data_IF_221823638597
#
_entry.id   IF_221823638597
#
_cell.length_a   1.000
_cell.length_b   1.000
_cell.length_c   1.000
_cell.angle_alpha   90.00
_cell.angle_beta   90.00
_cell.angle_gamma   90.00
#
_symmetry.space_group_name_H-M   'P 1'
#
loop_
_entity.id
_entity.type
_entity.pdbx_description
1 polymer ?
#
# COMPACT_ATOMS: atom_id res chain seq x y z
N UNK A 1 36.02 -40.48 -7.53
CA UNK A 1 36.16 -39.66 -5.56
C UNK A 1 35.79 -40.96 -5.04
N UNK A 2 36.70 -40.56 -4.25
CA UNK A 2 37.36 -41.81 -3.35
C UNK A 2 37.06 -42.12 -2.34
N UNK A 3 35.60 -42.34 -1.72
CA UNK A 3 35.05 -42.31 -0.33
C UNK A 3 34.00 -43.82 0.06
N UNK A 4 34.08 -44.63 -1.67
CA UNK A 4 33.35 -45.82 -1.50
C UNK A 4 34.04 -47.05 -1.24
N UNK A 5 35.38 -47.29 -1.04
CA UNK A 5 36.32 -48.50 -1.03
C UNK A 5 36.70 -49.05 0.06
N UNK A 6 36.69 -47.53 1.07
CA UNK A 6 37.08 -48.23 2.46
C UNK A 6 36.35 -48.21 3.27
N UNK A 7 35.14 -49.31 2.70
CA UNK A 7 33.47 -49.63 3.94
C UNK A 7 33.85 -51.20 4.31
N UNK A 8 34.77 -52.12 3.33
CA UNK A 8 35.13 -53.48 2.93
C UNK A 8 36.00 -53.95 4.07
N UNK A 9 36.81 -53.31 4.89
CA UNK A 9 37.67 -53.90 6.11
C UNK A 9 37.36 -53.43 7.65
N UNK A 10 36.37 -52.40 7.90
CA UNK A 10 35.46 -52.10 9.00
C UNK A 10 35.56 -53.36 9.91
N UNK A 11 36.04 -53.56 10.83
CA UNK A 11 35.71 -54.69 12.09
C UNK A 11 33.93 -54.42 12.64
N UNK A 12 33.43 -55.51 12.84
CA UNK A 12 31.79 -55.22 13.34
C UNK A 12 32.00 -54.50 14.45
N UNK A 13 32.91 -53.99 15.37
CA UNK A 13 32.70 -53.01 16.33
C UNK A 13 32.99 -51.54 15.36
N UNK A 14 33.00 -51.23 14.85
CA UNK A 14 33.20 -50.05 14.22
C UNK A 14 32.55 -50.03 12.96
N UNK A 15 31.60 -50.41 12.46
CA UNK A 15 30.47 -50.77 12.12
C UNK A 15 29.16 -50.52 12.86
N UNK A 16 29.17 -50.69 14.17
CA UNK A 16 27.86 -50.80 15.31
C UNK A 16 28.41 -49.37 16.00
N UNK A 17 29.56 -48.57 16.30
CA UNK A 17 29.90 -47.35 16.66
C UNK A 17 29.36 -46.65 15.84
N UNK A 18 29.79 -46.64 14.02
CA UNK A 18 28.93 -45.81 13.94
C UNK A 18 27.37 -45.99 13.40
N UNK A 19 26.35 -47.03 13.17
CA UNK A 19 25.37 -46.83 13.32
C UNK A 19 24.85 -46.79 14.13
N UNK A 20 25.13 -46.59 15.63
CA UNK A 20 24.73 -45.94 17.15
C UNK A 20 25.44 -44.65 17.05
N UNK A 21 26.03 -44.31 16.49
CA UNK A 21 26.39 -42.75 16.33
C UNK A 21 25.42 -41.88 15.09
N UNK A 22 25.07 -42.70 14.59
CA UNK A 22 24.32 -42.44 13.23
C UNK A 22 22.84 -42.43 14.09
N UNK A 23 22.39 -43.11 14.31
CA UNK A 23 21.09 -43.59 15.11
C UNK A 23 20.96 -42.49 16.41
N UNK A 24 22.12 -42.35 17.54
CA UNK A 24 21.84 -41.01 18.27
C UNK A 24 21.68 -39.54 17.28
N UNK A 25 22.39 -39.60 16.39
CA UNK A 25 22.01 -38.18 15.62
C UNK A 25 20.68 -38.36 14.93
N UNK A 26 20.20 -39.29 14.99
CA UNK A 26 18.50 -39.33 14.30
C UNK A 26 17.73 -39.04 15.41
N UNK A 27 18.34 -39.69 16.51
CA UNK A 27 17.60 -39.45 17.67
C UNK A 27 17.65 -38.00 18.43
N UNK A 28 18.40 -37.95 18.24
CA UNK A 28 18.91 -36.26 18.46
C UNK A 28 18.39 -35.25 17.81
N UNK A 29 18.24 -35.30 15.82
CA UNK A 29 17.37 -34.42 15.19
C UNK A 29 15.95 -35.33 15.40
N UNK A 30 15.41 -35.81 15.65
CA UNK A 30 13.64 -36.26 15.97
C UNK A 30 13.73 -35.85 17.52
N UNK A 31 14.67 -36.17 18.68
CA UNK A 31 14.09 -35.26 20.12
C UNK A 31 14.45 -33.51 20.32
N UNK A 32 15.09 -33.05 19.63
CA UNK A 32 15.47 -32.05 19.75
C UNK A 32 14.23 -31.11 19.51
N UNK A 33 13.34 -30.88 18.67
CA UNK A 33 12.15 -30.34 18.25
C UNK A 33 10.91 -31.36 19.35
N UNK A 34 11.34 -31.51 20.08
CA UNK A 34 10.39 -32.59 20.92
C UNK A 34 10.47 -31.95 22.23
N UNK A 35 11.85 -31.82 22.52
CA UNK A 35 12.63 -31.71 23.94
C UNK A 35 12.72 -29.87 23.97
N UNK A 36 13.36 -29.16 22.78
CA UNK A 36 12.89 -27.70 23.35
C UNK A 36 11.89 -27.35 24.05
N UNK A 37 11.84 -26.85 25.02
CA UNK A 37 10.32 -26.37 25.67
C UNK A 37 9.92 -25.54 24.21
N UNK A 38 8.44 -25.42 23.82
CA UNK A 38 8.17 -24.24 22.99
C UNK A 38 8.30 -23.09 23.88
N UNK A 39 9.03 -22.29 22.98
CA UNK A 39 9.15 -20.67 24.03
C UNK A 39 7.96 -20.48 23.98
N UNK A 40 7.42 -20.78 25.03
CA UNK A 40 6.19 -20.23 25.86
C UNK A 40 6.41 -18.80 26.46
N UNK A 41 5.99 -17.91 24.86
CA UNK A 41 6.24 -16.46 24.40
C UNK A 41 5.30 -16.32 23.51
N UNK A 42 4.13 -17.12 23.87
CA UNK A 42 3.06 -16.86 23.16
C UNK A 42 2.34 -16.12 23.76
N UNK A 43 2.79 -14.99 23.27
CA UNK A 43 1.85 -13.42 23.89
C UNK A 43 0.35 -13.80 23.29
N UNK A 44 -0.43 -13.60 24.58
CA UNK A 44 -1.36 -14.11 24.72
C UNK A 44 -2.38 -13.13 23.38
N UNK A 45 -2.82 -13.58 22.40
CA UNK A 45 -3.45 -13.07 21.39
C UNK A 45 -4.93 -12.57 21.60
N UNK A 46 -5.29 -11.55 21.02
CA UNK A 46 -6.67 -11.12 21.19
C UNK A 46 -7.79 -11.18 20.10
N UNK A 47 -8.69 -11.63 20.09
CA UNK A 47 -9.93 -11.43 19.53
C UNK A 47 -10.29 -10.04 19.29
N UNK A 48 -11.19 -9.59 17.65
CA UNK A 48 -11.59 -8.44 17.87
C UNK A 48 -12.95 -8.14 18.37
N UNK A 49 -13.20 -7.33 18.95
CA UNK A 49 -14.29 -6.97 19.58
C UNK A 49 -15.71 -7.56 18.99
N UNK A 50 -16.24 -8.26 19.95
CA UNK A 50 -17.77 -8.66 19.43
C UNK A 50 -18.38 -8.07 18.43
N UNK A 51 -18.71 -6.28 18.57
CA UNK A 51 -19.13 -5.19 17.53
C UNK A 51 -18.42 -5.66 16.43
N UNK A 52 -17.11 -5.61 15.64
CA UNK A 52 -16.44 -5.85 14.79
C UNK A 52 -17.48 -6.34 13.73
N UNK A 53 -17.80 -7.71 14.36
CA UNK A 53 -18.76 -7.99 13.20
C UNK A 53 -19.94 -8.01 12.94
N UNK A 54 -20.62 -6.77 13.90
CA UNK A 54 -21.44 -5.79 13.11
C UNK A 54 -21.52 -5.06 11.99
N UNK A 55 -20.18 -4.36 12.86
CA UNK A 55 -19.90 -2.75 11.89
C UNK A 55 -19.38 -3.66 10.15
N UNK A 56 -18.40 -4.72 10.44
CA UNK A 56 -18.10 -5.17 9.03
C UNK A 56 -19.10 -5.70 8.15
N UNK A 57 -20.69 -5.30 8.29
CA UNK A 57 -21.45 -5.63 7.48
C UNK A 57 -22.49 -4.40 7.38
N UNK A 58 -21.82 -3.45 7.82
CA UNK A 58 -22.75 -1.53 8.07
C UNK A 58 -21.72 -0.50 7.99
N UNK A 59 -21.39 -0.19 6.87
CA UNK A 59 -20.58 0.71 6.72
C UNK A 59 -20.71 2.24 7.23
N UNK A 60 -22.33 2.59 7.00
CA UNK A 60 -22.64 3.56 7.64
C UNK A 60 -22.22 3.48 9.53
N UNK A 61 -22.59 2.60 10.26
CA UNK A 61 -22.64 2.44 11.71
C UNK A 61 -21.54 2.04 11.62
N UNK A 62 -20.59 1.15 10.66
CA UNK A 62 -18.70 1.37 11.14
C UNK A 62 -18.18 2.98 10.72
N UNK A 63 -18.48 3.45 10.08
CA UNK A 63 -18.16 5.10 9.84
C UNK A 63 -18.42 6.02 11.56
N UNK A 64 -19.42 5.85 11.60
CA UNK A 64 -20.21 6.70 13.26
C UNK A 64 -19.62 5.68 14.25
N UNK A 65 -19.67 4.62 14.27
CA UNK A 65 -19.10 3.90 15.56
C UNK A 65 -17.44 3.94 15.70
N UNK A 66 -16.97 4.06 15.15
CA UNK A 66 -15.09 4.12 14.69
C UNK A 66 -14.50 6.02 14.34
N UNK A 67 -15.67 6.89 14.56
CA UNK A 67 -15.51 8.05 14.16
C UNK A 67 -14.70 8.90 15.11
N UNK A 68 -13.81 9.74 15.15
CA UNK A 68 -12.93 10.17 16.51
C UNK A 68 -13.68 11.17 16.67
N UNK A 69 -14.18 12.15 15.94
CA UNK A 69 -14.54 13.57 15.61
C UNK A 69 -13.82 14.21 15.22
N UNK A 70 -14.29 15.68 14.94
CA UNK A 70 -13.31 16.56 14.36
C UNK A 70 -11.88 16.87 14.54
N UNK A 71 -11.77 16.71 16.44
CA UNK A 71 -10.13 16.63 17.01
C UNK A 71 -9.57 15.75 17.05
N UNK A 72 -9.89 14.57 16.35
CA UNK A 72 -9.26 13.59 16.84
C UNK A 72 -9.22 12.92 18.11
N UNK A 73 -9.63 13.28 18.68
CA UNK A 73 -9.86 12.90 20.61
C UNK A 73 -10.14 11.78 20.58
N UNK A 74 -11.54 11.30 20.18
CA UNK A 74 -11.91 9.99 20.78
C UNK A 74 -11.84 8.72 20.19
N UNK A 75 -10.07 8.65 19.75
CA UNK A 75 -10.04 7.10 19.31
C UNK A 75 -10.13 5.89 20.04
N UNK A 76 -10.90 5.95 21.27
CA UNK A 76 -10.89 4.76 22.34
C UNK A 76 -11.49 3.54 21.11
N UNK A 77 -12.77 3.75 19.94
CA UNK A 77 -13.07 3.07 19.63
C UNK A 77 -12.29 2.33 18.77
N UNK A 78 -11.47 3.18 17.66
CA UNK A 78 -10.51 2.77 16.73
C UNK A 78 -9.16 1.40 17.50
N UNK A 79 -8.87 1.97 18.83
CA UNK A 79 -8.00 1.67 19.81
C UNK A 79 -8.10 0.32 19.75
N UNK A 80 -9.40 0.27 20.59
CA UNK A 80 -10.05 -1.03 21.13
C UNK A 80 -9.98 -2.53 19.85
N UNK A 81 -10.44 -1.23 18.58
CA UNK A 81 -10.29 -2.38 17.25
C UNK A 81 -9.35 -2.79 16.58
N UNK A 82 -8.24 -2.11 16.98
CA UNK A 82 -7.17 -2.09 15.57
C UNK A 82 -6.23 -2.27 17.05
N UNK A 83 -5.69 -1.67 18.14
CA UNK A 83 -4.66 -1.79 18.67
C UNK A 83 -5.02 -1.34 20.26
N UNK A 84 -5.46 -2.54 21.75
CA UNK A 84 -5.57 -2.36 22.81
C UNK A 84 -4.20 -2.13 23.64
N UNK A 85 -4.10 -1.23 24.01
CA UNK A 85 -2.74 -1.35 25.50
C UNK A 85 -2.68 -2.52 25.73
N UNK A 86 -1.75 -2.92 25.57
CA UNK A 86 -1.60 -4.83 25.49
C UNK A 86 -1.61 -5.71 24.11
N UNK A 87 -2.23 -7.19 24.53
CA UNK A 87 -1.44 -8.04 23.42
C UNK A 87 -2.36 -7.82 22.18
N UNK A 88 -1.58 -8.14 20.54
CA UNK A 88 -1.80 -7.95 19.56
C UNK A 88 -2.91 -8.79 19.58
N UNK A 89 -3.74 -8.24 18.07
CA UNK A 89 -4.78 -9.39 17.51
C UNK A 89 -4.44 -10.34 16.84
N UNK A 90 -5.03 -11.93 17.43
CA UNK A 90 -4.89 -12.54 16.74
C UNK A 90 -5.05 -13.07 15.19
N UNK A 91 -3.91 -13.51 14.66
CA UNK A 91 -4.14 -13.60 12.96
C UNK A 91 -5.44 -14.22 12.93
N UNK A 92 -6.11 -14.17 11.92
CA UNK A 92 -7.40 -15.30 11.08
C UNK A 92 -8.72 -14.76 11.78
N UNK A 93 -9.88 -15.08 11.19
CA UNK A 93 -11.09 -14.82 11.17
C UNK A 93 -11.73 -13.64 12.05
N UNK A 94 -11.20 -14.53 13.19
CA UNK A 94 -11.76 -13.79 14.81
C UNK A 94 -11.25 -12.65 15.14
N UNK A 95 -10.31 -12.18 14.43
CA UNK A 95 -8.93 -11.10 14.68
C UNK A 95 -8.77 -10.70 13.75
N UNK A 96 -7.83 -10.58 12.78
CA UNK A 96 -6.59 -9.40 12.26
C UNK A 96 -8.24 -9.06 11.48
N UNK A 97 -8.68 -10.04 10.35
CA UNK A 97 -9.70 -10.36 9.14
C UNK A 97 -11.17 -9.82 9.63
N UNK A 98 -11.47 -9.69 11.33
CA UNK A 98 -12.74 -9.34 11.53
C UNK A 98 -12.87 -7.39 11.73
N UNK A 99 -11.70 -7.46 12.69
CA UNK A 99 -10.95 -5.85 12.86
C UNK A 99 -10.83 -5.27 11.60
N UNK A 100 -9.88 -6.14 10.53
CA UNK A 100 -9.64 -5.23 9.21
C UNK A 100 -11.42 -5.21 8.19
N UNK A 101 -11.99 -5.93 8.39
CA UNK A 101 -13.07 -5.38 7.33
C UNK A 101 -13.96 -4.66 8.26
N UNK A 102 -13.79 -4.17 9.33
CA UNK A 102 -14.95 -3.15 10.32
C UNK A 102 -13.99 -1.83 9.51
N UNK A 103 -12.57 -1.78 9.66
CA UNK A 103 -12.12 -0.69 9.45
C UNK A 103 -12.44 -0.24 8.11
N UNK A 104 -12.30 -1.53 6.66
CA UNK A 104 -12.99 -1.33 5.32
C UNK A 104 -13.94 -0.74 5.08
N UNK A 105 -15.00 -0.99 6.10
CA UNK A 105 -16.66 -0.77 6.14
C UNK A 105 -16.40 0.70 6.68
N UNK A 106 -15.91 1.37 7.60
CA UNK A 106 -15.45 2.26 8.18
C UNK A 106 -15.32 3.67 7.10
N UNK A 107 -13.98 2.84 6.42
CA UNK A 107 -13.43 4.05 5.80
C UNK A 107 -13.24 4.52 4.36
N UNK A 108 -14.21 3.20 3.67
CA UNK A 108 -14.35 3.34 2.40
C UNK A 108 -15.85 3.24 1.98
N UNK A 109 -16.81 3.28 2.99
CA UNK A 109 -18.47 3.20 2.79
C UNK A 109 -19.08 1.53 2.20
N UNK A 110 -17.91 0.57 2.12
CA UNK A 110 -18.31 -0.54 1.39
C UNK A 110 -17.69 -1.55 2.47
N UNK A 111 -18.73 -2.85 2.47
CA UNK A 111 -18.11 -3.87 3.16
C UNK A 111 -16.80 -4.36 1.90
N UNK A 112 -15.78 -5.07 3.41
CA UNK A 112 -14.72 -5.16 2.14
C UNK A 112 -14.31 -6.30 1.00
N UNK A 113 -15.30 -6.89 1.14
CA UNK A 113 -15.89 -7.67 -0.11
C UNK A 113 -16.15 -6.97 -1.19
N UNK A 114 -17.18 -5.95 -1.10
CA UNK A 114 -17.83 -4.77 -1.94
C UNK A 114 -16.57 -3.78 -1.95
N UNK A 115 -15.53 -3.85 -1.25
CA UNK A 115 -14.63 -3.00 -1.94
C UNK A 115 -13.29 -3.64 -2.77
N UNK A 116 -13.33 -4.61 -2.73
CA UNK A 116 -12.31 -5.58 -3.30
C UNK A 116 -12.52 -5.87 -4.63
N UNK A 117 -13.87 -5.90 -4.82
CA UNK A 117 -14.84 -5.95 -6.54
C UNK A 117 -15.01 -4.49 -7.26
N UNK A 118 -14.23 -4.80 -8.15
CA UNK A 118 -14.47 -3.82 -9.55
C UNK A 118 -15.73 -3.64 -10.11
N UNK A 119 -16.68 -4.35 -9.84
CA UNK A 119 -17.78 -4.11 -10.70
C UNK A 119 -18.81 -3.35 -9.88
N UNK A 120 -18.60 -3.18 -8.73
CA UNK A 120 -19.25 -2.23 -7.38
C UNK A 120 -18.75 -1.07 -7.85
N UNK A 121 -19.65 -0.17 -7.96
CA UNK A 121 -18.89 1.31 -7.78
C UNK A 121 -18.58 1.54 -6.47
N UNK A 122 -16.97 2.56 -6.26
CA UNK A 122 -17.00 3.06 -5.24
C UNK A 122 -18.31 4.40 -4.89
N UNK A 123 -18.07 4.53 -3.69
CA UNK A 123 -18.96 5.66 -3.19
C UNK A 123 -18.24 6.78 -2.35
N UNK A 124 -18.48 8.04 -3.10
CA UNK A 124 -17.80 9.30 -2.12
C UNK A 124 -17.09 9.47 -1.21
N UNK A 125 -16.33 9.54 -0.72
CA UNK A 125 -15.62 9.91 1.24
C UNK A 125 -16.74 10.78 1.67
N UNK A 126 -16.52 10.20 2.83
CA UNK A 126 -17.71 11.07 3.55
C UNK A 126 -16.55 12.04 5.00
N UNK A 127 -16.70 12.34 5.57
CA UNK A 127 -15.99 13.47 6.21
C UNK A 127 -15.50 11.91 7.47
N UNK A 128 -16.74 11.75 7.91
CA UNK A 128 -16.82 10.55 8.89
C UNK A 128 -15.93 9.99 8.51
N UNK A 129 -15.83 9.03 7.38
CA UNK A 129 -14.86 8.03 6.98
C UNK A 129 -13.38 8.27 6.76
N UNK A 130 -13.16 9.66 6.28
CA UNK A 130 -11.82 10.10 6.21
C UNK A 130 -11.19 10.51 7.57
N UNK A 131 -12.19 10.87 8.52
CA UNK A 131 -11.19 10.55 9.20
C UNK A 131 -11.51 9.43 10.71
N UNK A 132 -11.98 8.60 9.97
CA UNK A 132 -11.60 6.89 10.90
C UNK A 132 -10.09 6.96 9.92
N UNK A 133 -9.80 7.04 8.72
CA UNK A 133 -8.79 6.85 7.64
C UNK A 133 -7.77 7.60 8.17
N UNK A 134 -7.78 8.77 8.56
CA UNK A 134 -6.88 10.19 9.06
C UNK A 134 -6.15 8.92 10.59
N UNK A 135 -7.00 8.89 11.56
CA UNK A 135 -7.16 8.58 12.93
C UNK A 135 -6.26 7.05 12.79
N UNK A 136 -6.64 6.10 12.04
CA UNK A 136 -6.30 4.84 11.73
C UNK A 136 -4.17 5.05 11.62
N UNK A 137 -4.20 5.91 10.61
CA UNK A 137 -2.38 5.99 10.41
C UNK A 137 -2.12 6.91 11.37
N UNK A 138 -2.39 7.80 12.23
CA UNK A 138 -1.97 7.88 13.32
C UNK A 138 -1.92 7.30 14.23
N UNK A 139 -3.05 6.25 15.03
CA UNK A 139 -2.83 5.44 15.65
C UNK A 139 -1.73 3.76 15.20
N UNK A 140 -1.42 3.72 14.08
CA UNK A 140 -0.52 2.55 13.87
C UNK A 140 0.78 3.10 13.57
N UNK A 141 1.29 4.61 13.02
CA UNK A 141 2.31 4.90 12.89
C UNK A 141 3.10 5.63 13.88
N UNK A 142 2.35 5.41 15.13
CA UNK A 142 2.92 5.31 16.46
C UNK A 142 3.40 4.32 16.91
N UNK A 143 4.74 3.24 16.45
CA UNK A 143 5.09 1.72 16.98
C UNK A 143 5.47 2.28 18.47
N UNK A 144 5.60 0.80 18.89
CA UNK A 144 6.60 0.46 20.42
C UNK A 144 7.39 1.19 20.84
N UNK A 145 8.12 1.48 19.40
CA UNK A 145 9.99 1.93 19.63
C UNK A 145 10.06 2.97 19.21
N UNK A 146 8.73 4.11 19.27
CA UNK A 146 8.79 5.42 18.50
C UNK A 146 8.52 5.70 17.61
N UNK A 147 9.41 4.83 16.52
CA UNK A 147 9.89 5.36 14.81
C UNK A 147 9.10 4.15 13.65
N UNK A 148 9.09 2.58 14.07
CA UNK A 148 8.76 1.80 13.22
C UNK A 148 7.35 1.49 13.74
N UNK A 149 5.66 1.47 12.87
CA UNK A 149 4.83 0.85 12.21
C UNK A 149 5.31 -0.41 12.97
N UNK A 150 4.06 -1.24 13.94
CA UNK A 150 3.91 -2.54 14.79
C UNK A 150 2.31 -2.75 14.95
N UNK A 151 2.22 -3.45 13.51
CA UNK A 151 0.49 -4.31 14.03
C UNK A 151 0.80 -4.81 13.21
N UNK A 152 -0.13 -6.11 13.51
CA UNK A 152 -0.55 -7.74 12.89
C UNK A 152 -0.90 -7.88 11.20
N UNK A 153 0.08 -8.72 10.87
CA UNK A 153 0.38 -8.61 9.57
C UNK A 153 -1.00 -8.69 8.19
N UNK A 154 -2.20 -9.52 9.24
CA UNK A 154 -3.15 -9.68 8.50
C UNK A 154 -3.99 -8.78 8.27
N UNK A 155 -3.71 -7.60 8.85
CA UNK A 155 -4.38 -6.22 8.54
C UNK A 155 -3.95 -5.71 7.27
N UNK A 156 -2.75 -5.97 6.68
CA UNK A 156 -2.03 -5.41 5.67
C UNK A 156 -3.13 -5.22 4.85
N UNK A 157 -4.01 -6.30 4.02
CA UNK A 157 -4.71 -6.52 2.73
C UNK A 157 -5.70 -5.52 3.12
N UNK A 158 -6.55 -5.24 4.34
CA UNK A 158 -7.71 -4.58 4.70
C UNK A 158 -7.19 -2.90 5.04
N UNK A 159 -5.95 -2.73 5.12
CA UNK A 159 -5.44 -1.46 5.15
C UNK A 159 -4.97 -0.97 3.98
N UNK A 160 -4.47 -1.81 2.88
CA UNK A 160 -4.19 -1.90 1.50
C UNK A 160 -5.52 -1.33 0.90
N UNK A 161 -6.58 -1.79 1.01
CA UNK A 161 -8.17 -1.53 0.28
C UNK A 161 -8.60 -0.11 0.87
N UNK A 162 -8.11 0.18 2.40
CA UNK A 162 -8.18 1.90 2.68
C UNK A 162 -7.31 2.41 1.86
N UNK A 163 -6.10 2.10 2.01
CA UNK A 163 -5.57 3.17 1.28
C UNK A 163 -5.59 3.13 -0.43
N UNK A 164 -6.02 2.33 -0.62
CA UNK A 164 -6.53 2.34 -2.42
C UNK A 164 -7.52 3.66 -2.31
N UNK A 165 -8.57 3.81 -1.41
CA UNK A 165 -9.59 4.18 -1.85
C UNK A 165 -9.59 5.97 -1.40
N UNK A 166 -8.13 6.19 -0.58
CA UNK A 166 -7.87 6.85 -0.95
C UNK A 166 -6.72 7.85 -1.66
N UNK A 167 -6.18 6.61 -3.11
CA UNK A 167 -4.89 6.88 -3.28
C UNK A 167 -4.44 8.24 -3.49
N UNK A 168 -4.84 9.04 -3.88
CA UNK A 168 -4.78 10.41 -4.27
C UNK A 168 -4.32 10.76 -2.93
N UNK A 169 -5.35 11.09 -1.66
CA UNK A 169 -4.34 11.23 -0.44
C UNK A 169 -2.98 10.45 -0.28
N UNK A 170 -3.05 9.16 -0.21
CA UNK A 170 -2.04 8.67 0.20
C UNK A 170 -1.00 8.81 -0.30
N UNK A 171 -1.27 9.02 -1.74
CA UNK A 171 -0.12 9.62 -2.83
C UNK A 171 0.76 11.32 -1.98
N UNK A 172 0.13 11.74 -1.75
CA UNK A 172 0.56 13.22 -1.70
C UNK A 172 0.87 13.09 -0.32
N UNK A 173 0.44 12.18 0.84
CA UNK A 173 0.87 12.16 2.18
C UNK A 173 2.18 11.60 2.21
N UNK A 174 2.57 10.88 1.52
CA UNK A 174 4.06 9.82 1.30
C UNK A 174 4.76 10.92 1.04
N UNK A 175 4.46 12.57 0.12
CA UNK A 175 5.78 13.10 -0.23
C UNK A 175 5.84 14.60 0.19
N UNK A 176 4.37 15.05 0.60
CA UNK A 176 4.21 16.39 0.77
C UNK A 176 3.53 16.28 2.24
N UNK A 177 3.00 15.37 2.96
CA UNK A 177 2.66 15.70 4.51
C UNK A 177 0.96 16.31 4.03
N UNK A 178 1.23 16.95 5.23
CA UNK A 178 -0.22 18.15 5.58
C UNK A 178 0.23 19.14 4.66
N UNK A 179 -0.23 19.94 4.27
CA UNK A 179 0.02 21.93 4.23
C UNK A 179 0.65 22.08 5.74
N UNK A 180 1.15 23.08 5.78
CA UNK A 180 1.04 23.62 6.98
C UNK A 180 0.65 24.46 7.55
N UNK A 181 -0.30 24.58 7.14
CA UNK A 181 -1.49 25.68 8.22
C UNK A 181 -2.93 25.17 8.42
N UNK A 182 -2.92 23.66 7.69
CA UNK A 182 -4.10 22.95 7.91
C UNK A 182 -4.17 21.96 9.43
N UNK A 183 -4.97 21.87 9.97
CA UNK A 183 -5.05 21.40 11.19
C UNK A 183 -5.93 20.31 11.27
N UNK A 184 -7.42 20.06 10.95
CA UNK A 184 -8.48 19.24 10.81
C UNK A 184 -7.96 18.43 9.86
N UNK A 185 -8.16 17.08 10.52
CA UNK A 185 -8.21 15.33 9.97
C UNK A 185 -8.44 15.14 8.48
N UNK A 186 -9.46 15.96 7.77
CA UNK A 186 -10.38 15.90 6.91
C UNK A 186 -10.21 17.66 6.22
N UNK A 187 -10.56 17.20 4.38
CA UNK A 187 -10.87 18.83 3.80
C UNK A 187 -11.53 18.65 2.39
N UNK A 188 -12.49 19.17 2.55
CA UNK A 188 -13.43 19.21 1.54
C UNK A 188 -12.98 20.09 -0.02
N UNK A 189 -13.48 19.69 -1.15
CA UNK A 189 -12.66 20.21 -2.19
C UNK A 189 -12.92 21.87 -2.06
N UNK A 190 -14.05 22.16 -1.82
CA UNK A 190 -14.24 23.84 -1.22
C UNK A 190 -13.45 24.84 -0.73
N UNK A 191 -12.71 23.97 0.60
CA UNK A 191 -11.91 24.17 1.66
C UNK A 191 -10.69 24.19 1.03
N UNK A 192 -9.84 23.20 0.00
CA UNK A 192 -8.92 23.43 -0.19
C UNK A 192 -8.70 23.69 -1.97
N UNK A 193 -9.39 24.85 -2.16
CA UNK A 193 -9.71 26.12 -3.45
C UNK A 193 -8.37 26.67 -3.29
N UNK A 194 -7.70 26.70 -4.53
CA UNK A 194 -6.79 27.55 -4.49
C UNK A 194 -7.63 29.46 -4.79
N UNK A 195 -6.78 30.14 -3.68
CA UNK A 195 -7.09 31.64 -3.85
C UNK A 195 -7.28 32.41 -5.71
N UNK A 196 -6.67 31.98 -6.63
CA UNK A 196 -6.88 32.20 -7.88
C UNK A 196 -7.40 31.13 -8.60
N UNK A 197 -8.12 30.48 -8.23
CA UNK A 197 -9.43 29.81 -9.01
C UNK A 197 -8.24 28.54 -10.03
N UNK A 198 -7.23 28.20 -9.94
CA UNK A 198 -6.81 27.50 -10.52
C UNK A 198 -6.60 26.01 -10.28
N UNK A 199 -7.47 25.69 -8.80
CA UNK A 199 -7.62 24.36 -8.78
C UNK A 199 -7.44 23.94 -7.33
N UNK A 200 -7.15 22.43 -6.83
CA UNK A 200 -7.10 22.57 -5.20
C UNK A 200 -5.62 21.51 -4.92
N UNK A 201 -5.41 22.37 -3.60
CA UNK A 201 -4.03 21.65 -2.89
C UNK A 201 -3.91 20.36 -2.31
N UNK A 202 -4.99 19.76 -2.45
CA UNK A 202 -5.35 18.21 -2.14
C UNK A 202 -5.88 17.69 -3.20
N UNK A 203 -6.12 17.86 -4.54
CA UNK A 203 -6.44 17.19 -5.74
C UNK A 203 -6.01 17.65 -6.74
N UNK A 204 -5.41 17.87 -7.75
CA UNK A 204 -4.60 18.26 -9.13
C UNK A 204 -6.17 18.77 -9.97
N UNK A 205 -7.52 17.87 -9.77
CA UNK A 205 -8.56 17.92 -10.48
C UNK A 205 -9.89 17.68 -10.01
N UNK A 206 -9.99 18.34 -9.01
CA UNK A 206 -11.31 18.31 -7.91
C UNK A 206 -12.57 18.20 -7.96
N UNK A 207 -13.53 17.43 -8.10
CA UNK A 207 -14.91 17.45 -8.30
C UNK A 207 -16.30 18.39 -7.68
N UNK A 208 -15.29 19.06 -6.85
CA UNK A 208 -16.52 20.05 -6.06
C UNK A 208 -16.97 19.07 -4.71
N UNK A 209 -17.02 18.13 -4.63
CA UNK A 209 -17.98 17.39 -3.56
C UNK A 209 -16.90 16.27 -2.73
N UNK A 210 -15.73 16.09 -3.34
CA UNK A 210 -15.01 15.10 -2.33
C UNK A 210 -14.38 15.89 -1.57
N UNK A 211 -14.29 14.44 -0.45
CA UNK A 211 -13.35 14.53 1.13
C UNK A 211 -12.42 13.74 1.04
N UNK A 212 -11.49 14.43 1.38
CA UNK A 212 -9.96 14.00 1.06
C UNK A 212 -9.44 13.56 2.94
N UNK A 213 -9.03 12.83 3.08
CA UNK A 213 -8.05 12.11 4.06
C UNK A 213 -6.95 13.16 4.65
N UNK A 214 -6.73 13.83 5.34
CA UNK A 214 -5.21 14.22 5.79
C UNK A 214 -4.43 13.54 6.71
N UNK A 215 -4.07 12.73 5.76
CA UNK A 215 -2.95 11.85 6.64
C UNK A 215 -2.00 12.57 7.97
N UNK A 216 -1.44 11.97 8.54
CA UNK A 216 -0.32 12.73 9.59
C UNK A 216 0.88 12.96 8.46
N UNK A 217 1.84 13.25 9.64
CA UNK A 217 3.42 13.94 9.06
C UNK A 217 3.54 12.36 8.43
N UNK A 218 4.89 13.10 7.21
CA UNK A 218 5.48 11.81 6.32
C UNK A 218 5.76 10.36 6.85
N UNK A 219 6.52 10.86 7.89
CA UNK A 219 7.42 9.40 8.22
C UNK A 219 6.06 8.57 8.51
N UNK A 220 5.49 8.83 9.51
CA UNK A 220 4.39 7.80 10.13
C UNK A 220 3.60 7.19 8.65
N UNK A 221 3.31 8.00 7.73
CA UNK A 221 2.63 7.35 6.80
C UNK A 221 3.57 5.82 5.65
N UNK A 222 4.43 6.83 5.46
CA UNK A 222 5.35 5.82 4.92
C UNK A 222 5.89 4.54 5.35
N UNK A 223 6.05 4.76 6.73
CA UNK A 223 6.36 3.40 7.99
C UNK A 223 4.95 2.55 7.55
N UNK A 224 3.63 3.02 7.70
CA UNK A 224 2.65 1.97 7.47
C UNK A 224 2.52 1.99 6.19
N UNK A 225 2.73 2.38 5.21
CA UNK A 225 2.20 2.04 3.61
C UNK A 225 3.52 0.74 3.96
N UNK A 226 5.11 1.32 4.16
CA UNK A 226 6.13 0.30 3.37
C UNK A 226 5.73 -0.97 4.41
N UNK A 227 5.17 -1.03 6.08
CA UNK A 227 4.80 -2.86 6.11
C UNK A 227 3.69 -3.06 5.90
N UNK A 228 2.61 -2.72 5.45
CA UNK A 228 1.07 -2.71 4.37
C UNK A 228 1.80 -3.89 3.16
N UNK A 229 2.55 -3.00 2.34
CA UNK A 229 3.22 -3.36 1.29
C UNK A 229 4.30 -4.53 1.41
N UNK A 230 4.97 -5.10 2.37
CA UNK A 230 5.61 -6.30 2.97
C UNK A 230 4.53 -7.50 2.71
N UNK A 231 2.84 -7.52 2.42
CA UNK A 231 2.55 -8.39 1.85
C UNK A 231 2.32 -8.27 0.54
N UNK A 232 2.75 -9.57 -0.27
CA UNK A 232 2.32 -9.30 -2.00
C UNK A 232 1.37 -8.93 -2.54
N UNK A 233 -0.34 -9.45 -1.48
CA UNK A 233 -1.61 -9.01 -2.06
C UNK A 233 -2.02 -7.75 -1.92
N UNK A 234 -1.58 -7.12 -1.01
CA UNK A 234 -1.40 -5.59 -0.42
C UNK A 234 -1.32 -4.61 -1.16
N UNK A 235 0.37 -5.41 -1.47
CA UNK A 235 1.40 -4.14 -2.39
C UNK A 235 0.67 -4.04 -3.93
N UNK A 236 0.00 -5.51 -4.45
CA UNK A 236 -0.36 -5.63 -5.90
C UNK A 236 -1.67 -4.63 -5.53
N UNK A 237 -2.37 -4.27 -4.48
CA UNK A 237 -3.96 -3.42 -4.26
C UNK A 237 -3.58 -2.04 -4.26
N UNK A 238 -2.35 -1.72 -3.36
CA UNK A 238 -1.71 -0.41 -3.51
C UNK A 238 -1.08 0.17 -4.94
N UNK A 239 -0.11 -0.80 -5.64
CA UNK A 239 0.33 -0.33 -6.83
C UNK A 239 -0.68 -0.60 -8.09
N UNK A 240 -1.81 -1.04 -8.10
CA UNK A 240 -2.45 -1.32 -9.34
C UNK A 240 -3.65 0.05 -8.63
N UNK A 241 -3.57 0.51 -7.34
CA UNK A 241 -4.73 1.83 -7.19
C UNK A 241 -3.61 2.91 -7.56
N UNK A 242 -2.39 3.34 -7.48
CA UNK A 242 -1.71 4.33 -7.87
C UNK A 242 -1.01 4.48 -9.65
N UNK A 243 -0.96 2.67 -10.78
CA UNK A 243 -1.16 2.86 -11.65
C UNK A 243 -2.35 3.16 -12.34
N UNK A 244 -3.20 3.10 -11.81
CA UNK A 244 -4.75 3.40 -12.02
C UNK A 244 -4.87 4.98 -12.13
N UNK A 245 -4.61 5.30 -10.89
CA UNK A 245 -4.22 7.46 -10.90
C UNK A 245 -3.40 7.82 -11.69
N UNK A 246 -2.27 7.14 -11.96
CA UNK A 246 -1.17 7.86 -12.54
C UNK A 246 -2.36 7.73 -14.35
N UNK A 247 -2.34 6.69 -14.67
CA UNK A 247 -3.50 6.75 -16.17
C UNK A 247 -4.05 7.86 -16.01
N UNK A 248 -4.99 7.60 -15.04
CA UNK A 248 -6.17 8.31 -14.60
C UNK A 248 -5.37 10.51 -15.26
N UNK A 249 -4.38 10.56 -14.27
CA UNK A 249 -3.74 12.12 -13.88
C UNK A 249 -3.53 12.53 -15.29
N UNK A 250 -2.73 11.89 -15.93
CA UNK A 250 -1.51 11.61 -17.40
C UNK A 250 -3.04 12.05 -18.94
N UNK A 251 -4.21 11.72 -18.71
CA UNK A 251 -5.53 11.57 -19.77
C UNK A 251 -6.00 13.02 -19.30
N UNK A 252 -5.63 13.84 -18.53
CA UNK A 252 -6.26 15.34 -18.31
C UNK A 252 -5.62 16.44 -18.44
N UNK A 253 -4.19 15.90 -18.48
CA UNK A 253 -3.09 17.03 -18.83
C UNK A 253 -3.75 17.24 -20.41
N UNK A 254 -3.43 18.94 -20.58
CA UNK A 254 -3.37 19.46 -22.15
C UNK A 254 -2.08 18.95 -22.84
N UNK A 255 -2.12 19.04 -23.94
CA UNK A 255 -0.97 18.28 -25.01
C UNK A 255 0.26 19.09 -25.03
N UNK A 256 0.54 20.46 -24.44
CA UNK A 256 1.10 20.99 -23.26
C UNK A 256 1.89 20.10 -22.18
N UNK A 257 1.21 19.28 -22.32
CA UNK A 257 1.19 18.23 -20.77
C UNK A 257 1.68 19.21 -19.06
N UNK A 258 0.34 20.27 -19.32
CA UNK A 258 0.08 21.02 -18.10
C UNK A 258 -1.24 20.69 -17.69
N UNK A 259 -1.48 20.98 -16.07
CA UNK A 259 -2.88 20.89 -15.80
C UNK A 259 -3.78 22.18 -15.91
N UNK A 260 -4.82 22.11 -16.63
CA UNK A 260 -5.66 22.90 -17.28
C UNK A 260 -6.26 23.79 -16.65
N UNK A 261 -5.84 25.37 -16.88
CA UNK A 261 -6.65 26.37 -16.18
C UNK A 261 -5.49 26.83 -15.09
N UNK A 262 -4.28 26.67 -15.20
CA UNK A 262 -3.14 26.98 -14.12
C UNK A 262 -2.57 27.78 -14.87
N UNK A 263 -1.66 29.43 -14.09
CA UNK A 263 -0.77 29.98 -14.81
C UNK A 263 0.63 29.43 -14.05
N UNK A 264 1.25 28.86 -15.27
CA UNK A 264 2.55 28.58 -14.68
C UNK A 264 3.46 29.05 -13.91
N UNK A 265 3.74 29.63 -12.83
CA UNK A 265 4.16 29.93 -11.26
C UNK A 265 5.72 29.47 -11.65
N UNK A 266 7.12 30.07 -11.02
CA UNK A 266 8.34 29.75 -10.89
C UNK A 266 8.47 28.76 -9.99
N UNK A 267 9.34 27.57 -10.42
CA UNK A 267 9.47 26.46 -9.58
C UNK A 267 8.66 25.49 -10.06
N UNK A 268 8.86 23.88 -9.98
CA UNK A 268 8.51 22.46 -10.43
C UNK A 268 7.29 23.09 -10.62
N UNK A 269 6.67 22.71 -12.00
CA UNK A 269 5.51 22.99 -12.50
C UNK A 269 4.27 22.11 -11.73
N UNK A 270 3.08 22.56 -11.59
CA UNK A 270 2.36 21.13 -10.76
C UNK A 270 2.38 19.77 -11.65
N UNK A 271 2.51 19.62 -12.59
CA UNK A 271 2.63 18.21 -13.40
C UNK A 271 3.55 18.20 -12.92
N UNK A 272 4.97 18.68 -12.57
CA UNK A 272 6.23 18.29 -12.40
C UNK A 272 6.16 17.50 -11.06
N UNK A 273 5.26 18.50 -9.85
CA UNK A 273 5.33 17.62 -8.59
C UNK A 273 4.27 16.55 -8.43
N UNK A 274 3.33 16.49 -9.42
CA UNK A 274 2.11 15.02 -9.33
C UNK A 274 3.22 13.79 -9.57
N UNK A 275 3.95 14.36 -11.00
CA UNK A 275 5.08 12.82 -11.51
C UNK A 275 5.88 12.81 -10.56
N UNK A 276 6.65 13.15 -9.87
CA UNK A 276 7.46 13.20 -8.57
C UNK A 276 6.71 12.44 -8.01
N UNK A 277 5.39 12.46 -7.40
CA UNK A 277 5.05 11.52 -6.30
C UNK A 277 4.46 10.23 -7.04
N UNK A 278 3.92 9.95 -8.06
CA UNK A 278 3.90 9.02 -8.52
C UNK A 278 5.21 8.04 -8.02
N UNK A 279 6.40 8.96 -9.27
CA UNK A 279 7.80 7.90 -9.28
C UNK A 279 7.95 7.87 -7.48
N UNK A 280 7.62 8.81 -6.30
CA UNK A 280 8.06 8.41 -4.91
C UNK A 280 7.05 7.29 -4.46
N UNK A 281 5.83 7.16 -5.04
CA UNK A 281 4.90 6.11 -4.17
C UNK A 281 5.41 4.63 -4.87
N UNK A 282 5.58 5.09 -6.25
CA UNK A 282 6.26 3.22 -6.83
C UNK A 282 7.77 2.81 -6.17
N UNK A 283 8.39 3.97 -5.86
CA UNK A 283 9.82 3.47 -5.43
C UNK A 283 9.37 2.84 -3.64
N UNK A 284 8.98 3.58 -3.40
CA UNK A 284 8.44 3.43 -1.63
C UNK A 284 7.65 2.06 -1.63
N UNK A 285 6.92 1.81 -2.80
CA UNK A 285 6.15 -0.17 -2.80
C UNK A 285 7.66 -0.93 -3.27
N UNK A 286 8.99 -0.20 -4.21
CA UNK A 286 9.81 -1.32 -4.67
C UNK A 286 10.49 -1.64 -3.64
N UNK A 287 11.09 -0.34 -2.56
CA UNK A 287 12.15 -0.39 -1.09
C UNK A 287 11.34 -1.60 -0.25
N UNK A 288 9.99 -1.35 -0.61
CA UNK A 288 9.44 -2.37 0.79
C UNK A 288 9.39 -3.92 0.67
N UNK A 289 9.42 -4.09 -0.71
CA UNK A 289 9.28 -5.69 -1.44
C UNK A 289 11.00 -5.88 -0.87
N UNK A 290 11.99 -5.22 -1.36
CA UNK A 290 13.19 -5.44 -0.56
C UNK A 290 13.43 -5.68 0.59
N UNK A 291 12.46 -4.71 1.53
CA UNK A 291 13.10 -4.74 2.56
C UNK A 291 11.94 -5.61 3.27
N UNK A 292 11.25 -6.20 2.91
CA UNK A 292 10.06 -7.62 3.40
C UNK A 292 10.61 -8.69 3.17
N UNK A 293 11.31 -8.98 1.84
CA UNK A 293 12.78 -10.39 2.39
C UNK A 293 13.73 -10.19 3.07
N UNK A 294 14.08 -9.30 2.90
CA UNK A 294 15.50 -9.00 4.12
C UNK A 294 14.91 -8.79 5.60
N UNK A 295 13.89 -8.58 6.06
CA UNK A 295 13.28 -8.94 6.96
C UNK A 295 12.31 -10.17 7.14
N UNK A 296 12.71 -11.14 6.23
CA UNK A 296 11.84 -12.62 5.95
C UNK A 296 10.26 -12.84 6.06
N UNK A 297 10.17 -11.59 5.92
CA UNK A 297 8.37 -11.51 5.77
C UNK A 297 8.18 -12.39 4.44
N UNK A 298 8.82 -11.74 3.27
CA UNK A 298 8.89 -12.82 2.14
C UNK A 298 10.07 -13.99 2.08
N UNK A 299 10.04 -15.09 1.42
CA UNK A 299 11.00 -15.98 1.44
C UNK A 299 11.92 -15.65 0.20
N UNK A 300 11.59 -15.01 -0.90
CA UNK A 300 12.59 -14.32 -1.79
C UNK A 300 11.65 -13.88 -2.62
N UNK A 301 12.59 -12.32 -3.56
CA UNK A 301 11.90 -11.61 -4.50
C UNK A 301 11.38 -11.85 -5.31
N UNK A 302 11.59 -13.74 -6.13
CA UNK A 302 11.27 -13.98 -6.96
C UNK A 302 9.86 -14.54 -6.87
N UNK A 303 9.91 -14.69 -5.62
CA UNK A 303 8.44 -15.74 -5.40
C UNK A 303 7.52 -14.36 -4.22
N UNK A 304 8.08 -13.29 -4.22
CA UNK A 304 7.17 -12.05 -4.49
C UNK A 304 6.32 -11.42 -5.21
N UNK A 305 7.49 -11.32 -6.42
CA UNK A 305 7.04 -10.96 -7.93
C UNK A 305 5.99 -11.44 -8.08
N UNK A 306 5.98 -12.74 -8.23
CA UNK A 306 5.12 -13.85 -8.69
C UNK A 306 3.91 -13.92 -7.98
N UNK A 307 4.29 -13.42 -6.40
CA UNK A 307 2.97 -13.49 -5.88
C UNK A 307 2.10 -12.16 -6.28
N UNK A 308 2.87 -10.84 -6.39
CA UNK A 308 2.24 -9.64 -6.73
C UNK A 308 1.68 -9.42 -7.86
N UNK A 309 2.07 -10.69 -9.03
CA UNK A 309 1.66 -10.66 -10.45
C UNK A 309 0.39 -11.40 -10.40
N UNK A 310 -0.02 -12.74 -9.34
CA UNK A 310 -1.15 -12.94 -9.07
C UNK A 310 -2.66 -12.31 -8.80
N UNK A 311 -1.91 -11.43 -8.01
CA UNK A 311 -3.05 -9.81 -7.28
C UNK A 311 -3.14 -9.00 -8.13
N UNK A 312 -2.27 -8.80 -9.28
CA UNK A 312 -2.02 -7.95 -9.68
C UNK A 312 -3.33 -7.89 -11.06
N UNK A 313 -4.17 -7.03 -10.84
CA UNK A 313 -5.88 -6.83 -12.07
C UNK A 313 -5.24 -6.42 -13.28
N UNK A 314 -4.15 -6.03 -13.71
CA UNK A 314 -4.06 -5.48 -14.77
C UNK A 314 -2.91 -4.50 -15.09
N UNK A 315 -2.67 -3.74 -16.49
CA UNK A 315 -1.99 -2.49 -16.77
C UNK A 315 -2.83 -1.47 -16.84
N UNK A 316 -2.45 -0.18 -16.66
CA UNK A 316 -3.51 0.76 -17.09
C UNK A 316 -2.55 1.82 -18.41
N UNK A 317 -3.51 1.86 -18.90
CA UNK A 317 -2.81 3.39 -20.10
C UNK A 317 -3.94 4.80 -19.77
N UNK A 318 -3.29 5.62 -19.96
CA UNK A 318 -4.17 6.64 -19.96
C UNK A 318 -4.86 6.87 -21.50
N UNK A 319 -5.91 7.67 -21.69
CA UNK A 319 -6.71 7.64 -22.58
C UNK A 319 -5.96 8.65 -23.83
N UNK A 320 -6.28 8.05 -25.01
CA UNK A 320 -5.15 8.67 -26.32
C UNK A 320 -6.04 10.40 -26.42
N UNK A 321 -6.48 10.53 -25.84
CA UNK A 321 -7.81 12.08 -26.07
C UNK A 321 -7.59 12.67 -24.43
N UNK A 322 -7.59 13.70 -24.22
CA UNK A 322 -7.86 14.70 -23.18
C UNK A 322 -9.50 14.52 -22.56
N UNK A 323 -9.44 13.91 -21.29
CA UNK A 323 -10.49 13.14 -20.39
C UNK A 323 -10.80 14.61 -20.04
N UNK A 324 -12.00 15.20 -19.86
CA UNK A 324 -12.95 16.32 -19.59
C UNK A 324 -13.66 16.29 -18.33
N UNK A 325 -13.77 14.87 -17.99
CA UNK A 325 -14.62 14.55 -16.35
C UNK A 325 -14.09 14.48 -15.47
N UNK A 326 -14.68 14.47 -14.16
CA UNK A 326 -13.94 14.50 -13.16
C UNK A 326 -14.88 13.91 -12.02
N UNK A 327 -14.39 12.69 -11.93
CA UNK A 327 -15.36 11.88 -11.25
C UNK A 327 -14.78 12.05 -10.20
N UNK A 328 -15.03 11.15 -8.69
CA UNK A 328 -14.59 11.09 -7.49
C UNK A 328 -13.05 10.53 -7.49
N UNK A 329 -12.66 11.25 -6.54
CA UNK A 329 -11.02 10.32 -5.92
C UNK A 329 -11.11 9.40 -5.22
N UNK A 330 -12.81 9.27 -4.81
CA UNK A 330 -12.62 7.79 -4.62
C UNK A 330 -12.51 6.45 -5.28
N UNK A 331 -12.69 7.07 -6.93
CA UNK A 331 -12.84 6.00 -7.85
C UNK A 331 -12.07 5.65 -8.72
N UNK A 332 -10.70 6.35 -8.43
CA UNK A 332 -9.42 6.42 -9.15
C UNK A 332 -9.02 5.17 -9.06
N UNK A 333 -9.08 4.51 -8.14
CA UNK A 333 -8.04 2.86 -8.02
C UNK A 333 -9.23 2.01 -8.41
N UNK A 334 -10.59 2.44 -8.77
CA UNK A 334 -11.15 1.36 -9.49
C UNK A 334 -11.68 1.17 -11.05
N UNK A 335 -10.88 1.97 -11.57
CA UNK A 335 -10.46 2.22 -13.06
C UNK A 335 -9.78 0.60 -13.11
N UNK A 336 -10.71 -0.06 -14.45
CA UNK A 336 -10.29 -1.04 -14.90
C UNK A 336 -9.16 -1.07 -15.46
N UNK A 337 -8.40 -2.24 -15.39
CA UNK A 337 -7.53 -2.46 -16.44
C UNK A 337 -7.83 -2.09 -17.79
N UNK A 338 -6.81 -1.74 -18.83
CA UNK A 338 -7.27 -2.17 -20.14
C UNK A 338 -6.52 -3.37 -20.70
N UNK A 339 -5.72 -4.00 -20.55
CA UNK A 339 -4.62 -5.36 -20.46
C UNK A 339 -4.06 -5.79 -19.58
N UNK A 340 -4.18 -7.12 -19.65
CA UNK A 340 -3.69 -8.15 -18.90
C UNK A 340 -2.03 -7.60 -18.39
N UNK A 341 -1.71 -8.30 -17.14
CA UNK A 341 -0.18 -8.23 -16.81
C UNK A 341 0.75 -9.29 -17.28
N UNK A 342 -0.03 -10.16 -18.08
CA UNK A 342 0.64 -11.18 -18.92
C UNK A 342 1.02 -12.24 -17.71
N UNK A 343 1.29 -13.39 -17.65
CA UNK A 343 1.94 -14.95 -16.70
C UNK A 343 3.29 -15.08 -16.93
N UNK A 344 3.68 -15.95 -15.97
CA UNK A 344 5.45 -16.24 -15.81
C UNK A 344 6.26 -15.12 -15.67
N UNK A 345 7.16 -15.75 -15.14
CA UNK A 345 8.42 -15.03 -14.83
C UNK A 345 8.93 -13.68 -15.46
N UNK A 346 8.74 -13.53 -16.74
CA UNK A 346 9.28 -11.86 -17.74
C UNK A 346 8.00 -11.32 -17.16
N UNK A 347 6.82 -11.71 -17.22
CA UNK A 347 5.88 -10.79 -16.99
C UNK A 347 5.99 -10.21 -15.45
N UNK A 348 6.11 -10.83 -14.15
CA UNK A 348 6.45 -10.62 -13.07
C UNK A 348 7.49 -9.36 -12.87
N UNK A 349 8.48 -9.77 -13.50
CA UNK A 349 9.78 -9.02 -13.75
C UNK A 349 9.90 -7.52 -14.08
N UNK A 350 8.55 -7.58 -15.49
CA UNK A 350 8.66 -6.47 -15.62
C UNK A 350 7.79 -5.80 -15.04
N UNK A 351 7.03 -6.35 -14.53
CA UNK A 351 5.49 -5.61 -13.49
C UNK A 351 5.86 -5.04 -12.12
N UNK A 352 6.92 -5.84 -11.74
CA UNK A 352 7.90 -4.82 -10.67
C UNK A 352 9.75 -4.59 -10.76
N UNK A 353 9.85 -3.79 -11.94
CA UNK A 353 10.69 -2.96 -12.85
C UNK A 353 9.77 -1.67 -12.60
N UNK A 354 9.81 -0.73 -11.64
CA UNK A 354 9.00 0.74 -11.25
C UNK A 354 9.02 1.66 -12.07
N UNK A 355 10.43 1.33 -12.92
CA UNK A 355 10.70 2.44 -13.72
C UNK A 355 10.46 2.49 -15.37
N UNK A 356 10.41 0.94 -15.79
CA UNK A 356 9.77 0.03 -16.85
C UNK A 356 8.08 0.79 -16.70
N UNK A 357 7.84 0.42 -15.50
CA UNK A 357 6.00 0.93 -15.59
C UNK A 357 6.05 1.83 -16.05
N UNK A 358 6.40 3.08 -15.21
CA UNK A 358 6.31 4.28 -15.24
C UNK A 358 6.58 4.99 -16.36
N UNK A 359 7.71 4.73 -17.32
CA UNK A 359 8.26 5.29 -18.49
C UNK A 359 7.55 4.74 -19.75
N UNK A 360 7.00 3.39 -19.62
CA UNK A 360 6.32 2.57 -20.55
C UNK A 360 5.22 3.34 -20.75
N UNK A 361 4.27 4.19 -19.76
CA UNK A 361 2.80 4.25 -19.54
C UNK A 361 3.31 5.83 -20.04
N UNK A 362 4.44 6.34 -19.44
CA UNK A 362 4.49 8.31 -19.83
C UNK A 362 5.04 8.24 -21.19
N UNK A 363 6.00 7.58 -21.46
CA UNK A 363 6.49 7.87 -23.03
C UNK A 363 5.00 7.62 -24.26
N UNK A 364 4.36 6.53 -24.02
CA UNK A 364 3.06 6.09 -24.85
C UNK A 364 2.36 7.08 -24.74
N UNK A 365 1.80 7.96 -23.77
CA UNK A 365 1.14 9.01 -23.41
C UNK A 365 1.65 10.61 -24.83
N UNK A 366 2.93 10.34 -24.39
CA UNK A 366 3.88 11.96 -24.60
C UNK A 366 3.63 11.32 -26.12
N UNK A 367 4.36 10.47 -26.64
CA UNK A 367 3.78 10.03 -28.42
C UNK A 367 2.41 10.08 -29.44
N UNK A 368 1.71 9.83 -28.18
CA UNK A 368 -0.02 9.90 -28.52
C UNK A 368 -0.52 11.56 -28.48
N UNK A 369 -0.37 11.85 -27.42
CA UNK A 369 -0.18 13.52 -27.68
C UNK A 369 0.03 14.76 -28.13
N UNK A 370 1.20 14.46 -28.42
CA UNK A 370 2.52 15.06 -29.22
C UNK A 370 3.13 15.94 -28.48
N UNK A 371 3.18 15.78 -27.32
CA UNK A 371 4.13 16.35 -26.10
C UNK A 371 5.43 16.83 -26.88
N UNK A 372 5.75 18.54 -26.66
CA UNK A 372 7.06 18.90 -27.00
C UNK A 372 8.09 17.80 -26.60
N UNK A 373 9.36 17.54 -27.29
CA UNK A 373 10.34 16.75 -26.21
C UNK A 373 10.83 17.12 -25.20
N UNK A 374 11.37 18.85 -25.16
CA UNK A 374 11.70 19.22 -24.40
C UNK A 374 11.00 19.34 -22.82
N UNK A 375 9.64 19.17 -23.12
CA UNK A 375 8.71 19.30 -21.78
C UNK A 375 8.20 17.73 -21.70
N UNK A 376 8.83 16.66 -22.28
CA UNK A 376 8.65 15.81 -21.72
C UNK A 376 10.34 14.70 -21.13
N UNK A 377 10.86 15.37 -21.80
CA UNK A 377 12.51 15.31 -21.45
C UNK A 377 12.47 15.61 -19.47
N UNK A 378 11.80 16.77 -19.58
CA UNK A 378 12.03 17.46 -18.25
C UNK A 378 11.42 17.15 -17.22
N UNK A 379 9.93 16.67 -17.35
CA UNK A 379 9.16 15.57 -16.62
C UNK A 379 9.53 14.35 -16.37
N UNK A 380 10.26 13.38 -17.04
CA UNK A 380 11.15 12.50 -17.30
C UNK A 380 12.25 12.47 -16.19
N UNK A 381 12.75 13.28 -16.32
CA UNK A 381 13.73 14.10 -15.96
C UNK A 381 13.87 14.07 -14.30
N UNK A 382 12.63 14.90 -13.89
CA UNK A 382 12.24 15.03 -12.21
C UNK A 382 11.48 13.85 -12.08
N UNK A 383 10.80 12.93 -13.04
CA UNK A 383 10.35 11.63 -12.29
C UNK A 383 11.31 10.40 -12.04
N UNK A 384 12.34 10.51 -12.77
CA UNK A 384 13.58 9.84 -12.52
C UNK A 384 14.09 10.12 -11.64
N UNK A 385 14.81 10.76 -11.18
CA UNK A 385 14.93 11.92 -9.82
C UNK A 385 14.70 11.48 -8.96
N UNK A 386 13.62 11.85 -8.61
CA UNK A 386 12.36 11.37 -7.46
C UNK A 386 12.36 10.05 -7.23
N UNK A 387 12.07 9.34 -8.33
CA UNK A 387 12.68 7.77 -8.58
C UNK A 387 13.35 6.95 -7.34
N UNK A 388 14.24 7.49 -8.19
CA UNK A 388 15.91 6.90 -7.79
C UNK A 388 16.33 7.75 -6.10
N UNK A 389 15.76 8.98 -5.72
CA UNK A 389 15.94 9.27 -4.43
C UNK A 389 15.54 8.41 -3.67
N UNK A 390 14.36 8.19 -3.47
CA UNK A 390 13.12 7.28 -2.86
C UNK A 390 13.47 5.84 -2.93
N UNK A 391 13.81 5.28 -3.89
CA UNK A 391 14.63 3.59 -4.17
C UNK A 391 15.55 3.86 -3.20
N UNK A 392 16.75 4.42 -2.82
CA UNK A 392 17.79 4.48 -1.79
C UNK A 392 17.28 3.89 -0.78
N UNK A 393 17.21 2.59 -0.79
CA UNK A 393 16.50 2.10 0.83
C UNK A 393 17.62 2.94 1.74
N UNK A 394 16.99 3.22 3.19
CA UNK A 394 18.08 3.45 4.08
C UNK A 394 18.08 2.40 4.96
#
# INVERSE_FOLDING_TARGET
MPALDRIRGASRRTLYLVAAGVLVLAVVAVLVPVLLPERDGASECRKAPVSARALARDPARAAAALDPGETVERTGPLKRLLRPGGHPLCEGPDGTDLAGRALVAATTGRTAEEAGDDDIPARPHTERAARVAHATVLLLGRGRDQYLPDFPLGLNRYLALMFAAYIQDTTRATTHGTANDWEYPTVTDDEAEYEDGGGNWATPFPNGHDVHALFPQYEPVRGVIGRVAADPRAFATLYDAERARYAFYLERLTDAAQEPGKRARDGLTATESELEQTAAFVALLMASRTKAVHEGLAPSLAGFDRAVLRHTRGLYRPAGHRVRSRPSAATLAQRRPDRTAGTGEKAARRLMDGRIQLFTVFDAWVKERGVPAGSAEQLRVAMDSRYVRELRLP
#
